data_IF_860356302805
#
_entry.id   IF_860356302805
#
_cell.length_a   1.000
_cell.length_b   1.000
_cell.length_c   1.000
_cell.angle_alpha   90.00
_cell.angle_beta   90.00
_cell.angle_gamma   90.00
#
_symmetry.space_group_name_H-M   'P 1'
#
loop_
_entity.id
_entity.type
_entity.pdbx_description
1 polymer ?
#
# COMPACT_ATOMS: atom_id res chain seq x y z
N UNK A 1 16.06 -0.05 28.23
CA UNK A 1 16.97 -0.72 27.34
C UNK A 1 16.99 0.12 26.16
N UNK A 2 18.26 0.32 26.02
CA UNK A 2 17.94 1.01 24.77
C UNK A 2 18.23 0.18 23.58
N UNK A 3 17.81 0.86 22.78
CA UNK A 3 17.23 -0.01 21.54
C UNK A 3 17.77 0.83 20.63
N UNK A 4 18.77 0.21 19.21
CA UNK A 4 19.26 1.42 18.18
C UNK A 4 18.55 0.38 16.63
N UNK A 5 17.95 1.66 15.94
CA UNK A 5 17.35 1.41 14.72
C UNK A 5 18.91 1.91 13.82
N UNK A 6 19.22 0.71 12.65
CA UNK A 6 20.20 1.52 12.03
C UNK A 6 19.80 0.85 10.87
N UNK A 7 19.54 2.21 9.74
CA UNK A 7 19.16 2.14 8.39
C UNK A 7 19.83 2.51 7.25
N UNK A 8 20.10 1.53 6.05
CA UNK A 8 21.03 1.76 4.88
C UNK A 8 20.37 1.85 3.92
N UNK A 9 20.55 2.89 2.87
CA UNK A 9 19.34 2.86 2.25
C UNK A 9 19.98 3.57 0.88
N UNK A 10 20.33 2.09 -0.50
CA UNK A 10 20.67 2.90 -1.45
C UNK A 10 20.01 2.83 -2.91
N UNK A 11 20.27 2.93 -3.62
CA UNK A 11 18.96 2.78 -5.08
C UNK A 11 18.42 1.68 -4.88
N UNK A 12 19.28 1.01 -5.32
CA UNK A 12 18.51 -0.69 -4.82
C UNK A 12 18.14 -1.50 -3.79
N UNK A 13 18.32 -1.10 -2.68
CA UNK A 13 17.99 -1.77 -1.47
C UNK A 13 17.15 -0.79 -0.29
N UNK A 14 16.75 -0.90 0.52
CA UNK A 14 16.96 -0.37 1.74
C UNK A 14 16.85 -1.43 3.19
N UNK A 15 18.01 -1.32 3.86
CA UNK A 15 17.85 -2.45 4.57
C UNK A 15 17.56 -1.83 6.11
N UNK A 16 17.00 -2.59 7.15
CA UNK A 16 17.30 -1.95 8.69
C UNK A 16 17.52 -3.25 9.40
N UNK A 17 18.01 -2.36 10.95
CA UNK A 17 18.45 -3.37 11.58
C UNK A 17 17.90 -2.64 12.84
N UNK A 18 17.19 -3.41 14.06
CA UNK A 18 16.96 -3.11 14.69
C UNK A 18 17.91 -4.14 16.38
N UNK A 19 18.72 -3.57 16.75
CA UNK A 19 19.88 -3.62 17.92
C UNK A 19 19.16 -3.50 19.14
N UNK A 20 19.54 -4.32 20.30
CA UNK A 20 18.86 -4.32 21.69
C UNK A 20 20.36 -4.56 22.37
N UNK A 21 20.96 -3.73 23.02
CA UNK A 21 21.63 -3.88 24.52
C UNK A 21 22.87 -4.62 23.92
N UNK A 22 23.25 -4.23 22.10
CA UNK A 22 24.80 -4.52 21.54
C UNK A 22 24.05 -5.83 20.56
N UNK A 23 22.93 -6.34 20.51
CA UNK A 23 21.97 -7.73 20.00
C UNK A 23 21.70 -7.43 18.81
N UNK A 24 21.71 -8.06 17.65
CA UNK A 24 20.76 -8.01 16.54
C UNK A 24 19.56 -8.36 17.08
N UNK A 25 18.34 -7.99 17.21
CA UNK A 25 16.97 -8.51 17.19
C UNK A 25 16.22 -8.63 16.36
N UNK A 26 16.36 -7.65 14.88
CA UNK A 26 15.46 -7.60 13.83
C UNK A 26 16.73 -7.39 12.66
N UNK A 27 15.98 -8.09 11.21
CA UNK A 27 16.81 -7.36 10.54
C UNK A 27 15.59 -7.59 9.23
N UNK A 28 15.47 -6.21 8.25
CA UNK A 28 14.64 -6.15 7.26
C UNK A 28 15.63 -5.77 6.44
N UNK A 29 15.17 -6.29 4.68
CA UNK A 29 15.77 -5.88 4.04
C UNK A 29 14.40 -5.92 2.60
N UNK A 30 14.50 -4.62 1.99
CA UNK A 30 13.41 -4.47 1.21
C UNK A 30 14.32 -3.61 0.18
N UNK A 31 14.15 -4.37 -1.19
CA UNK A 31 14.42 -4.30 -2.36
C UNK A 31 13.50 -3.70 -2.89
N UNK A 32 14.36 -2.43 -4.21
CA UNK A 32 13.36 -1.69 -4.96
C UNK A 32 12.60 -2.52 -6.02
N UNK A 33 13.41 -3.72 -6.55
CA UNK A 33 12.70 -4.42 -7.57
C UNK A 33 11.30 -5.12 -7.08
N UNK A 34 11.72 -5.52 -5.60
CA UNK A 34 10.54 -6.29 -4.84
C UNK A 34 9.35 -5.35 -4.08
N UNK A 35 8.76 -3.89 -4.67
CA UNK A 35 8.42 -3.16 -4.19
C UNK A 35 7.16 -4.15 -3.79
N UNK A 36 6.91 -3.78 -2.92
CA UNK A 36 5.83 -3.85 -1.56
C UNK A 36 4.64 -2.58 -1.49
N UNK A 37 3.46 -2.76 -1.47
CA UNK A 37 2.62 -1.70 -1.64
C UNK A 37 2.23 -1.63 -0.33
N UNK A 38 1.72 -2.53 0.64
CA UNK A 38 1.07 -2.35 2.18
C UNK A 38 1.43 -1.91 2.71
N UNK A 39 -0.09 -1.15 3.45
CA UNK A 39 0.38 0.08 4.07
C UNK A 39 0.91 1.64 3.48
N UNK A 40 1.02 1.77 2.26
CA UNK A 40 1.36 2.88 1.13
C UNK A 40 -0.34 3.80 1.26
N UNK A 41 0.10 5.11 1.46
CA UNK A 41 -1.16 5.76 0.75
C UNK A 41 -1.25 6.30 -0.17
N UNK A 42 -2.57 6.63 -0.71
CA UNK A 42 -2.51 7.42 -1.79
C UNK A 42 -3.73 8.50 -2.19
N UNK A 43 -3.56 9.34 -2.50
CA UNK A 43 -4.50 10.05 -3.28
C UNK A 43 -4.73 9.95 -4.39
N UNK A 44 -6.15 8.77 -4.78
CA UNK A 44 -6.69 8.23 -6.00
C UNK A 44 -7.88 8.87 -6.44
N UNK A 45 -8.19 8.97 -7.96
CA UNK A 45 -9.49 9.06 -8.21
C UNK A 45 -10.09 7.93 -8.33
N UNK A 46 -11.95 7.96 -8.43
CA UNK A 46 -12.65 7.29 -8.77
C UNK A 46 -12.72 6.88 -10.11
N UNK A 47 -12.61 5.63 -10.68
CA UNK A 47 -12.82 5.60 -12.16
C UNK A 47 -13.88 5.05 -12.38
N UNK A 48 -14.77 3.67 -11.22
CA UNK A 48 -15.97 3.52 -11.47
C UNK A 48 -16.55 2.78 -10.47
N UNK A 49 -17.35 2.41 -10.32
CA UNK A 49 -17.95 2.24 -9.08
C UNK A 49 -19.37 1.35 -10.04
N UNK A 50 -18.93 0.10 -8.74
CA UNK A 50 -19.86 -1.27 -9.27
C UNK A 50 -20.69 -1.48 -8.08
N UNK A 51 -21.96 -1.30 -8.29
CA UNK A 51 -22.60 -1.33 -7.41
C UNK A 51 -23.45 -2.42 -6.77
N UNK A 52 -23.82 -3.24 -7.62
CA UNK A 52 -23.96 -4.69 -7.72
C UNK A 52 -22.38 -5.85 -6.66
N UNK A 53 -21.49 -4.88 -6.86
CA UNK A 53 -20.61 -5.83 -5.44
C UNK A 53 -19.73 -4.94 -4.60
N UNK A 54 -20.85 -3.32 -4.60
CA UNK A 54 -20.39 -2.83 -3.42
C UNK A 54 -18.59 -2.10 -3.70
N UNK A 55 -18.47 -1.92 -4.55
CA UNK A 55 -16.68 -1.61 -5.31
C UNK A 55 -16.77 -0.88 -5.67
N UNK A 56 -15.68 -0.29 -6.07
CA UNK A 56 -15.09 1.32 -6.58
C UNK A 56 -13.88 0.72 -6.94
N UNK A 57 -13.57 0.63 -8.31
CA UNK A 57 -12.18 1.31 -9.08
C UNK A 57 -11.50 2.36 -8.88
N UNK A 58 -10.38 2.76 -7.95
CA UNK A 58 -9.86 3.96 -7.51
C UNK A 58 -8.38 3.65 -8.65
N UNK A 59 -8.10 5.00 -9.64
CA UNK A 59 -6.63 5.37 -9.78
C UNK A 59 -5.83 6.10 -9.38
N UNK A 60 -5.17 5.03 -9.01
CA UNK A 60 -3.79 5.40 -7.64
C UNK A 60 -2.39 5.98 -8.61
N UNK A 61 -2.42 6.12 -10.11
CA UNK A 61 -1.21 6.35 -10.69
C UNK A 61 -0.33 5.36 -10.89
N UNK A 62 -1.06 3.90 -10.71
CA UNK A 62 -0.66 2.60 -11.03
C UNK A 62 -0.87 1.96 -12.53
N UNK A 63 -0.50 1.34 -13.43
CA UNK A 63 -0.84 0.38 -14.32
C UNK A 63 -2.30 -0.46 -13.98
N UNK A 64 -2.42 -0.93 -12.71
CA UNK A 64 -3.98 -1.12 -12.31
C UNK A 64 -4.70 -0.45 -11.69
N UNK A 65 -6.19 -0.44 -11.85
CA UNK A 65 -6.62 0.76 -10.56
C UNK A 65 -6.81 -0.42 -9.31
N UNK A 66 -6.87 0.43 -8.22
CA UNK A 66 -7.30 -0.39 -7.11
C UNK A 66 -8.19 -0.52 -6.46
N UNK A 67 -8.67 -1.54 -6.18
CA UNK A 67 -9.88 -2.22 -5.59
C UNK A 67 -10.57 -1.91 -4.07
N UNK A 68 -11.59 -0.53 -4.26
CA UNK A 68 -11.77 -0.11 -2.58
C UNK A 68 -13.38 -1.01 -2.60
N UNK A 69 -13.57 -1.56 -1.56
CA UNK A 69 -14.62 -1.92 -1.08
C UNK A 69 -15.46 -1.29 0.04
N UNK A 70 -16.71 -0.58 -0.54
CA UNK A 70 -17.52 0.47 -0.47
C UNK A 70 -18.62 -0.43 0.79
N UNK A 71 -18.86 0.50 1.56
CA UNK A 71 -19.97 -0.37 3.02
C UNK A 71 -21.33 0.31 1.82
N UNK A 72 -22.73 -0.49 2.87
CA UNK A 72 -23.85 -0.09 2.10
C UNK A 72 -24.09 1.24 1.89
N UNK A 73 -23.64 2.14 2.85
CA UNK A 73 -23.86 3.69 3.32
C UNK A 73 -22.74 5.01 2.41
N UNK A 74 -22.45 3.63 1.56
CA UNK A 74 -21.23 4.55 0.84
C UNK A 74 -22.09 5.91 0.03
N UNK A 75 -21.15 7.22 -0.13
CA UNK A 75 -21.67 8.29 -1.10
C UNK A 75 -20.42 8.44 -2.65
N UNK A 76 -19.66 7.20 -2.47
CA UNK A 76 -18.40 7.71 -3.44
C UNK A 76 -18.95 7.62 -4.70
N UNK A 77 -18.84 8.58 -5.47
CA UNK A 77 -19.21 8.83 -6.71
C UNK A 77 -17.85 8.62 -7.77
N UNK A 78 -18.04 8.41 -9.05
CA UNK A 78 -17.00 8.56 -10.13
C UNK A 78 -16.54 10.27 -10.25
N UNK A 79 -15.20 10.04 -10.27
CA UNK A 79 -14.45 11.17 -10.90
C UNK A 79 -14.31 11.87 -8.86
N UNK A 80 -14.56 11.26 -8.39
CA UNK A 80 -14.18 11.92 -6.47
C UNK A 80 -12.46 11.21 -6.62
N UNK A 81 -12.55 12.80 -5.63
CA UNK A 81 -10.51 12.09 -4.57
C UNK A 81 -11.10 11.60 -3.73
N UNK A 82 -10.34 10.34 -3.47
CA UNK A 82 -10.48 9.74 -2.00
C UNK A 82 -9.14 9.36 -1.55
N UNK A 83 -8.83 9.00 -0.46
CA UNK A 83 -7.52 8.67 0.18
C UNK A 83 -7.10 7.74 0.49
N UNK A 84 -6.68 6.49 0.09
CA UNK A 84 -7.12 5.17 0.38
C UNK A 84 -5.24 4.62 0.63
N UNK A 85 -5.76 3.40 1.37
CA UNK A 85 -4.34 2.59 2.03
C UNK A 85 -4.28 1.55 1.83
N UNK A 86 -3.42 0.68 0.90
CA UNK A 86 -3.35 -0.76 0.33
C UNK A 86 -3.09 -1.39 1.71
N UNK A 87 -4.29 -2.36 1.17
CA UNK A 87 -4.18 -3.65 2.01
C UNK A 87 -4.05 -4.81 1.58
N UNK A 88 -3.65 -4.98 -0.12
CA UNK A 88 -3.12 -5.79 -0.12
C UNK A 88 -2.62 -5.48 -1.28
N UNK A 89 -0.94 -6.36 -1.97
CA UNK A 89 -0.48 -6.42 -3.28
C UNK A 89 -1.37 -6.84 -4.08
N UNK A 90 -1.09 -5.97 -5.59
CA UNK A 90 -1.79 -5.94 -6.76
C UNK A 90 -0.61 -7.68 -6.91
N UNK A 91 -2.04 -8.64 -7.72
CA UNK A 91 -1.64 -9.92 -8.09
C UNK A 91 -1.94 -10.08 -9.83
N UNK A 92 -0.86 -10.68 -10.30
CA UNK A 92 -1.32 -10.54 -11.96
C UNK A 92 -1.98 -9.79 -12.60
N UNK A 93 -2.99 -9.53 -12.90
CA UNK A 93 -4.13 -8.57 -13.72
C UNK A 93 -5.13 -8.26 -12.18
N UNK A 94 -4.86 -8.41 -11.38
CA UNK A 94 -5.28 -7.62 -10.60
C UNK A 94 -4.96 -6.91 -9.73
N UNK A 95 -5.35 -5.48 -9.79
CA UNK A 95 -4.74 -4.38 -8.95
C UNK A 95 -4.49 -4.69 -7.61
N UNK A 96 -4.13 -3.86 -6.73
CA UNK A 96 -3.95 -3.77 -4.85
C UNK A 96 -5.52 -3.60 -4.69
N UNK A 97 -6.02 -3.99 -3.22
CA UNK A 97 -6.67 -3.60 -2.55
C UNK A 97 -6.43 -2.62 -2.04
N UNK A 98 -7.66 -1.48 -1.30
CA UNK A 98 -7.23 -0.65 -0.66
C UNK A 98 -8.31 -0.66 0.21
N UNK A 99 -8.51 0.20 1.52
CA UNK A 99 -9.92 0.83 2.15
C UNK A 99 -9.58 2.47 2.63
#
# INVERSE_FOLDING_TARGET
>A
MPKTIIISATPEETRMALAEDGKLMEYVVERNSEQHMVGSVFKGKVKNVVRGIQAAFVDIGREQNAFLFLGENSDVTEGQSVLVQVTKDARGTKGPTVV
#
